data_IF_816260756104
#
_entry.id   IF_816260756104
#
_cell.length_a   1.000
_cell.length_b   1.000
_cell.length_c   1.000
_cell.angle_alpha   90.00
_cell.angle_beta   90.00
_cell.angle_gamma   90.00
#
_symmetry.space_group_name_H-M   'P 1'
#
loop_
_entity.id
_entity.type
_entity.pdbx_description
1 polymer ?
#
# COMPACT_ATOMS: atom_id res chain seq x y z
N UNK A 1 -13.36 -51.61 5.10
CA UNK A 1 -13.82 -51.10 3.74
C UNK A 1 -14.80 -50.59 3.92
N UNK A 2 -14.51 -49.45 3.07
CA UNK A 2 -15.65 -47.88 2.82
C UNK A 2 -17.02 -48.43 3.46
N UNK A 3 -17.80 -47.34 3.26
CA UNK A 3 -18.21 -45.84 1.90
C UNK A 3 -18.69 -45.23 2.85
N UNK A 4 -18.09 -43.75 2.41
CA UNK A 4 -18.84 -42.41 2.43
C UNK A 4 -20.14 -42.17 1.98
N UNK A 5 -20.45 -41.06 3.19
CA UNK A 5 -21.75 -41.07 2.13
C UNK A 5 -21.77 -39.53 2.08
N UNK A 6 -21.78 -38.38 0.90
CA UNK A 6 -22.11 -37.39 0.73
C UNK A 6 -22.95 -36.39 1.19
N UNK A 7 -23.00 -35.25 1.98
CA UNK A 7 -24.20 -33.79 1.50
C UNK A 7 -23.56 -32.86 1.22
N UNK A 8 -23.60 -32.90 -0.03
CA UNK A 8 -24.04 -31.28 -1.01
C UNK A 8 -24.39 -30.44 -0.19
N UNK A 9 -23.89 -29.26 -0.14
CA UNK A 9 -24.17 -27.62 0.68
C UNK A 9 -24.05 -27.22 -0.90
N UNK A 10 -24.24 -27.07 -1.82
CA UNK A 10 -24.53 -25.92 -3.11
C UNK A 10 -24.40 -24.29 -2.03
N UNK A 11 -23.54 -23.26 -2.35
CA UNK A 11 -24.02 -21.87 -3.01
C UNK A 11 -22.96 -20.78 -2.52
N UNK A 12 -22.05 -20.56 -3.59
CA UNK A 12 -21.40 -19.24 -3.13
C UNK A 12 -22.24 -18.39 -3.05
N UNK A 13 -22.02 -16.74 -2.81
CA UNK A 13 -20.41 -15.90 -3.92
C UNK A 13 -19.70 -15.03 -2.77
N UNK A 14 -18.12 -15.01 -3.63
CA UNK A 14 -17.70 -14.22 -3.47
C UNK A 14 -16.79 -13.21 -2.43
N UNK A 15 -16.01 -14.62 -1.92
CA UNK A 15 -14.25 -13.41 -1.32
C UNK A 15 -13.72 -13.32 -2.71
N UNK A 16 -13.45 -11.89 -2.83
CA UNK A 16 -12.36 -11.45 -3.85
C UNK A 16 -11.59 -12.03 -3.39
N UNK A 17 -10.88 -12.37 -4.04
CA UNK A 17 -9.24 -13.30 -4.44
C UNK A 17 -8.58 -11.87 -5.23
N UNK A 18 -8.07 -11.07 -4.63
CA UNK A 18 -7.27 -9.81 -5.34
C UNK A 18 -6.24 -11.37 -5.80
N UNK A 19 -6.15 -11.61 -7.13
CA UNK A 19 -5.37 -12.01 -8.19
C UNK A 19 -4.14 -12.43 -8.00
N UNK A 20 -3.23 -13.02 -7.88
CA UNK A 20 -1.84 -12.80 -8.08
C UNK A 20 -1.51 -11.57 -9.51
N UNK A 21 -1.23 -10.28 -9.63
CA UNK A 21 -0.87 -9.39 -11.16
C UNK A 21 -1.44 -10.91 -12.13
N UNK A 22 -2.35 -10.91 -12.71
CA UNK A 22 -2.81 -11.91 -13.77
C UNK A 22 -1.62 -11.58 -14.83
N UNK A 23 -1.27 -11.89 -15.90
CA UNK A 23 -0.61 -11.80 -16.96
C UNK A 23 -1.45 -11.59 -17.93
N UNK A 24 -1.01 -9.79 -17.96
CA UNK A 24 -2.30 -9.38 -19.01
C UNK A 24 -1.64 -10.08 -20.69
N UNK A 25 -2.77 -10.50 -21.08
CA UNK A 25 -2.55 -10.81 -22.46
C UNK A 25 -1.80 -9.62 -23.30
N UNK A 26 -0.84 -10.32 -23.91
CA UNK A 26 -0.18 -9.78 -24.88
C UNK A 26 -0.39 -8.55 -26.23
N UNK A 27 -2.00 -8.35 -25.63
CA UNK A 27 -2.75 -7.66 -27.02
C UNK A 27 -2.44 -6.19 -26.77
N UNK A 28 -1.87 -5.60 -26.24
CA UNK A 28 -1.74 -4.32 -26.26
C UNK A 28 -0.23 -3.99 -26.98
N UNK A 29 0.30 -4.43 -27.27
CA UNK A 29 1.86 -4.85 -27.92
C UNK A 29 1.92 -5.33 -29.73
N UNK A 30 1.62 -4.65 -29.72
CA UNK A 30 1.16 -5.17 -31.41
C UNK A 30 2.66 -4.82 -32.21
N UNK A 31 3.72 -5.98 -32.27
CA UNK A 31 5.13 -6.27 -32.38
C UNK A 31 5.16 -5.84 -33.82
N UNK A 32 6.15 -4.58 -34.28
CA UNK A 32 6.82 -4.99 -35.52
C UNK A 32 7.91 -3.48 -35.59
N UNK A 33 9.27 -3.63 -34.69
CA UNK A 33 10.30 -3.08 -35.71
C UNK A 33 11.43 -2.75 -34.34
N UNK A 34 12.98 -2.99 -34.76
CA UNK A 34 13.74 -3.06 -33.61
C UNK A 34 13.68 -1.84 -32.63
N UNK A 35 12.51 -1.37 -32.51
CA UNK A 35 12.64 -0.78 -31.01
C UNK A 35 12.60 -1.32 -30.04
N UNK A 36 13.26 -0.62 -28.61
CA UNK A 36 13.03 -1.35 -27.51
C UNK A 36 11.37 -1.62 -26.98
N UNK A 37 11.47 -2.64 -26.17
CA UNK A 37 9.47 -2.66 -25.59
C UNK A 37 9.98 -1.08 -24.59
N UNK A 38 10.50 -0.73 -24.03
CA UNK A 38 10.37 0.79 -23.27
C UNK A 38 10.09 1.83 -24.11
N UNK A 39 10.93 1.49 -25.50
CA UNK A 39 10.48 2.83 -26.55
C UNK A 39 8.82 2.68 -26.63
N UNK A 40 8.22 1.94 -26.95
CA UNK A 40 7.22 1.34 -27.43
C UNK A 40 6.16 1.81 -26.50
N UNK A 41 6.43 1.42 -25.02
CA UNK A 41 5.44 1.73 -24.28
C UNK A 41 5.96 3.22 -23.58
N UNK A 42 6.97 4.63 -24.10
CA UNK A 42 6.83 5.23 -24.03
C UNK A 42 6.12 6.48 -25.13
N UNK A 43 5.74 5.25 -26.12
CA UNK A 43 5.34 6.03 -27.46
C UNK A 43 3.73 6.10 -27.22
N UNK A 44 2.90 5.16 -26.52
CA UNK A 44 1.93 5.09 -26.07
C UNK A 44 0.98 5.90 -24.86
N UNK A 45 2.07 6.42 -23.84
CA UNK A 45 2.28 6.93 -22.74
C UNK A 45 1.98 8.27 -23.52
N UNK A 46 2.70 8.87 -24.44
CA UNK A 46 2.90 10.29 -25.02
C UNK A 46 1.84 10.23 -25.99
N UNK A 47 1.11 9.40 -26.73
CA UNK A 47 0.22 9.25 -27.31
C UNK A 47 -1.60 9.66 -26.26
N UNK A 48 -0.97 8.89 -25.36
CA UNK A 48 -2.70 9.05 -24.03
C UNK A 48 -2.10 10.66 -23.48
N UNK A 49 -1.51 11.42 -23.51
CA UNK A 49 -1.19 12.73 -23.06
C UNK A 49 -1.76 14.02 -24.31
N UNK A 50 -1.44 13.28 -25.46
CA UNK A 50 -2.17 14.04 -26.60
C UNK A 50 -3.01 14.10 -27.32
N UNK A 51 -4.00 13.25 -26.57
CA UNK A 51 -5.44 12.59 -27.03
C UNK A 51 -6.65 13.96 -26.22
N UNK A 52 -6.82 14.40 -27.25
CA UNK A 52 -8.48 15.63 -26.76
C UNK A 52 -8.85 15.59 -25.71
N UNK A 53 -9.39 14.37 -25.74
CA UNK A 53 -10.41 13.92 -24.12
C UNK A 53 -9.08 13.24 -23.32
N UNK A 54 -8.89 13.91 -22.16
CA UNK A 54 -7.77 13.40 -21.02
C UNK A 54 -8.25 11.97 -20.89
N UNK A 55 -7.32 10.54 -21.08
CA UNK A 55 -8.01 9.40 -20.96
C UNK A 55 -8.15 9.08 -19.03
N UNK A 56 -8.44 8.40 -18.45
CA UNK A 56 -8.70 8.02 -16.94
C UNK A 56 -7.26 7.76 -16.69
N UNK A 57 -6.71 8.36 -15.04
CA UNK A 57 -5.75 8.01 -14.99
C UNK A 57 -5.09 6.35 -14.90
N UNK A 58 -5.62 5.63 -14.51
CA UNK A 58 -5.58 4.53 -14.67
C UNK A 58 -4.97 3.81 -15.83
N UNK A 59 -5.23 4.09 -17.43
CA UNK A 59 -4.74 3.79 -18.55
C UNK A 59 -2.73 4.25 -18.77
N UNK A 60 -3.07 5.52 -17.77
CA UNK A 60 -1.38 5.52 -17.54
C UNK A 60 -0.91 4.70 -16.45
N UNK A 61 -1.40 4.25 -15.21
CA UNK A 61 -1.02 3.53 -14.29
C UNK A 61 -0.79 1.74 -15.22
N UNK A 62 -1.36 1.65 -16.15
CA UNK A 62 -1.19 0.37 -16.66
C UNK A 62 0.39 0.41 -17.54
N UNK A 63 0.69 1.65 -18.57
CA UNK A 63 1.66 1.55 -18.90
C UNK A 63 3.33 1.78 -17.70
N UNK A 64 2.63 2.45 -17.06
CA UNK A 64 3.42 2.82 -15.71
C UNK A 64 4.11 1.57 -14.99
N UNK A 65 2.85 0.84 -14.59
CA UNK A 65 3.27 -0.42 -13.65
C UNK A 65 4.42 -1.55 -14.80
N UNK A 66 4.15 -1.42 -15.98
CA UNK A 66 4.83 -2.31 -16.79
C UNK A 66 6.23 -2.18 -17.32
N UNK A 67 6.46 -0.88 -17.09
CA UNK A 67 8.29 0.32 -17.13
C UNK A 67 8.75 -0.19 -16.03
N UNK A 68 7.59 -0.06 -14.39
CA UNK A 68 7.96 -0.49 -12.95
C UNK A 68 8.86 -2.14 -13.10
N UNK A 69 7.94 -2.46 -13.92
CA UNK A 69 8.06 -4.32 -13.93
C UNK A 69 9.23 -4.40 -14.91
N UNK A 70 9.75 -4.25 -15.80
CA UNK A 70 10.89 -4.30 -17.08
C UNK A 70 11.80 -3.35 -16.07
N UNK A 71 11.96 -3.02 -14.73
CA UNK A 71 12.92 -2.31 -13.93
C UNK A 71 13.62 -0.53 -14.87
N UNK A 72 12.17 -0.85 -15.32
CA UNK A 72 13.20 1.17 -16.38
C UNK A 72 12.49 1.91 -15.25
N UNK A 73 13.13 2.45 -14.16
CA UNK A 73 12.55 3.28 -12.96
C UNK A 73 12.72 4.85 -13.61
N UNK A 74 13.83 5.00 -14.11
CA UNK A 74 13.98 6.38 -14.14
C UNK A 74 13.12 7.05 -15.16
N UNK A 75 12.83 6.44 -16.08
CA UNK A 75 11.39 6.67 -17.49
C UNK A 75 9.91 6.68 -16.55
N UNK A 76 10.15 5.65 -15.88
CA UNK A 76 8.71 5.34 -15.00
C UNK A 76 8.36 7.11 -14.06
N UNK A 77 9.38 7.38 -13.39
CA UNK A 77 9.30 8.26 -12.89
C UNK A 77 9.16 9.45 -14.03
N UNK A 78 10.01 9.89 -14.63
CA UNK A 78 10.10 10.93 -15.81
C UNK A 78 9.09 11.19 -16.61
N UNK A 79 7.96 9.93 -16.81
CA UNK A 79 6.62 9.96 -17.19
C UNK A 79 5.63 10.36 -16.06
N UNK A 80 5.50 9.98 -14.81
CA UNK A 80 4.72 10.40 -13.93
C UNK A 80 4.89 11.68 -13.51
N UNK A 81 5.96 12.52 -13.83
CA UNK A 81 6.04 13.76 -13.54
C UNK A 81 5.71 14.68 -14.78
N UNK A 82 5.84 13.97 -16.20
CA UNK A 82 5.16 14.46 -16.79
C UNK A 82 3.47 14.61 -16.89
N UNK A 83 3.09 13.78 -16.24
CA UNK A 83 1.47 13.71 -15.99
C UNK A 83 1.08 14.85 -15.10
N UNK A 84 2.24 15.21 -13.86
CA UNK A 84 1.34 16.47 -13.23
C UNK A 84 2.31 17.99 -13.56
N UNK A 85 2.88 17.50 -14.86
CA UNK A 85 3.27 18.93 -15.76
C UNK A 85 2.01 19.36 -16.67
N UNK A 86 1.11 18.34 -16.58
CA UNK A 86 0.13 18.54 -17.70
C UNK A 86 -0.85 18.05 -16.49
N UNK A 87 -0.68 19.17 -15.66
CA UNK A 87 -2.13 18.91 -14.53
C UNK A 87 -3.49 17.55 -14.27
N UNK A 88 -2.59 16.58 -14.63
CA UNK A 88 -2.52 15.40 -14.35
C UNK A 88 -2.57 14.75 -13.06
N UNK A 89 -3.76 14.55 -12.68
CA UNK A 89 -3.39 14.23 -10.62
C UNK A 89 -2.96 12.82 -10.63
N UNK A 90 -2.04 12.14 -10.18
CA UNK A 90 -1.96 11.18 -9.44
C UNK A 90 -2.55 10.48 -8.32
N UNK A 91 -2.99 9.37 -8.81
CA UNK A 91 -3.83 8.60 -7.65
C UNK A 91 -2.73 7.89 -6.96
N UNK A 92 -3.41 7.04 -5.60
CA UNK A 92 -2.55 6.39 -4.57
C UNK A 92 -1.94 5.20 -5.84
N UNK A 93 -2.18 4.99 -6.81
CA UNK A 93 -1.30 3.72 -7.36
C UNK A 93 -0.22 4.34 -8.05
N UNK A 94 0.09 5.53 -8.39
CA UNK A 94 0.81 6.30 -9.59
C UNK A 94 1.51 6.40 -8.49
N UNK A 95 1.62 6.95 -6.76
CA UNK A 95 2.11 7.45 -5.96
C UNK A 95 3.06 6.28 -5.61
N UNK A 96 2.40 4.91 -5.24
CA UNK A 96 3.16 3.35 -5.06
C UNK A 96 3.88 2.78 -6.07
N UNK A 97 3.38 3.41 -7.41
CA UNK A 97 4.72 2.91 -7.91
C UNK A 97 5.77 3.85 -8.27
N UNK A 98 5.43 5.34 -7.76
CA UNK A 98 6.72 6.30 -7.39
C UNK A 98 7.45 5.85 -6.92
N UNK A 99 6.95 5.59 -5.27
CA UNK A 99 7.63 4.87 -4.02
C UNK A 99 8.73 3.87 -4.18
N UNK A 100 7.98 3.00 -5.07
CA UNK A 100 7.99 1.50 -4.97
C UNK A 100 10.14 1.95 -6.38
N UNK A 101 9.70 2.66 -7.06
CA UNK A 101 10.64 3.30 -8.13
C UNK A 101 12.06 4.01 -7.38
N UNK A 102 11.83 4.93 -6.40
CA UNK A 102 12.58 5.41 -6.04
C UNK A 102 13.45 4.79 -4.78
N UNK A 103 12.08 3.94 -3.98
CA UNK A 103 13.44 2.46 -3.44
C UNK A 103 14.43 1.67 -3.89
N UNK A 104 13.90 1.16 -5.07
CA UNK A 104 14.76 0.19 -6.00
C UNK A 104 15.83 1.16 -6.67
N UNK A 105 15.94 2.45 -6.25
CA UNK A 105 17.09 3.69 -6.92
C UNK A 105 17.76 3.92 -5.57
N UNK A 106 17.75 3.84 -4.46
CA UNK A 106 18.04 3.86 -3.13
C UNK A 106 17.95 5.29 -3.02
N UNK A 107 16.27 5.83 -3.04
CA UNK A 107 16.78 6.97 -3.19
C UNK A 107 15.17 7.08 -1.63
N UNK A 108 15.38 6.84 -0.47
CA UNK A 108 14.80 6.45 -0.08
C UNK A 108 13.95 8.36 0.63
N UNK A 109 14.73 9.34 0.50
CA UNK A 109 14.74 10.62 0.78
C UNK A 109 13.23 11.05 -0.11
N UNK A 110 13.11 10.48 -1.31
CA UNK A 110 12.21 10.56 -2.32
C UNK A 110 11.19 9.93 -1.90
N UNK A 111 11.38 8.87 -1.72
CA UNK A 111 10.48 8.09 -1.30
C UNK A 111 10.10 8.22 -0.15
N UNK A 112 10.02 8.89 0.59
CA UNK A 112 9.46 9.47 2.24
C UNK A 112 8.79 10.94 1.73
N UNK A 113 9.69 11.66 0.44
CA UNK A 113 8.71 12.77 -0.14
C UNK A 113 7.34 12.26 -0.63
N UNK A 114 7.37 11.67 -1.22
CA UNK A 114 6.30 10.91 -2.14
C UNK A 114 5.30 10.05 -0.80
N UNK A 115 5.69 9.96 0.16
CA UNK A 115 4.62 8.99 0.95
C UNK A 115 4.16 10.62 1.81
N UNK A 116 4.79 11.42 1.91
CA UNK A 116 4.11 13.07 2.86
C UNK A 116 3.05 13.64 1.91
N UNK A 117 3.76 13.30 0.54
CA UNK A 117 2.66 13.96 -0.72
C UNK A 117 1.44 13.11 -0.23
N UNK A 118 1.04 12.20 -0.46
CA UNK A 118 -0.02 10.90 0.03
C UNK A 118 -0.79 11.86 1.12
N UNK A 119 -0.13 11.69 2.31
CA UNK A 119 -0.60 12.34 3.26
C UNK A 119 -1.29 13.78 3.29
N UNK A 120 -0.79 14.39 2.69
CA UNK A 120 -1.12 16.03 2.18
C UNK A 120 -1.73 16.20 1.17
N UNK A 121 -2.18 15.21 0.44
CA UNK A 121 -3.55 14.90 -0.59
C UNK A 121 -4.59 14.69 0.07
N UNK A 122 -4.34 14.12 1.58
CA UNK A 122 -5.59 13.36 2.25
C UNK A 122 -5.85 12.29 1.91
N UNK A 123 -5.04 11.34 0.95
CA UNK A 123 -5.40 9.88 0.53
C UNK A 123 -4.81 8.88 2.12
N UNK A 124 -5.24 7.84 2.53
CA UNK A 124 -5.16 7.67 3.59
C UNK A 124 -3.95 6.05 3.12
N UNK A 125 -3.11 6.32 3.37
CA UNK A 125 -2.36 5.06 2.79
C UNK A 125 -2.41 3.89 3.43
N UNK A 126 -2.76 3.35 2.83
CA UNK A 126 -2.75 1.61 3.08
C UNK A 126 -1.62 0.81 3.28
N UNK A 127 -1.57 -0.72 3.93
CA UNK A 127 -0.82 -1.56 4.03
C UNK A 127 0.54 -1.68 3.07
N UNK A 128 0.37 -1.56 1.48
CA UNK A 128 1.09 -1.89 0.36
C UNK A 128 1.84 -0.54 0.42
N UNK A 129 1.18 0.90 0.76
CA UNK A 129 1.72 1.91 0.95
C UNK A 129 3.16 2.05 1.62
N UNK A 130 2.99 1.73 2.81
CA UNK A 130 3.70 1.64 4.27
C UNK A 130 4.43 0.42 3.97
N UNK A 131 4.68 -0.56 3.51
CA UNK A 131 5.23 -2.08 3.47
C UNK A 131 6.59 -1.85 2.54
N UNK A 132 6.09 -0.73 1.49
CA UNK A 132 7.23 -0.37 0.74
C UNK A 132 7.64 0.06 1.31
N UNK A 133 7.90 1.12 1.84
CA UNK A 133 9.18 2.26 2.09
C UNK A 133 9.79 1.12 3.18
N UNK A 134 8.91 0.52 4.30
CA UNK A 134 9.74 -0.81 5.46
C UNK A 134 10.46 -1.56 4.35
N UNK A 135 10.02 -2.27 3.48
CA UNK A 135 11.06 -3.05 2.84
C UNK A 135 12.07 -1.87 2.10
N UNK A 136 12.08 -0.57 1.56
CA UNK A 136 13.23 0.03 1.14
C UNK A 136 13.86 0.10 1.92
N UNK A 137 13.81 0.70 3.40
CA UNK A 137 14.80 0.52 4.53
C UNK A 137 15.47 -0.69 4.95
N UNK A 138 14.38 -1.75 4.81
CA UNK A 138 15.43 -3.06 5.73
C UNK A 138 16.51 -3.57 3.86
N UNK A 139 15.92 -2.89 3.03
CA UNK A 139 17.04 -3.85 1.69
C UNK A 139 18.21 -2.42 1.46
N UNK A 140 18.34 -1.59 2.25
CA UNK A 140 19.04 -0.50 2.60
C UNK A 140 20.00 -0.96 3.86
N UNK A 141 19.48 -1.62 4.29
CA UNK A 141 20.31 -1.91 5.59
C UNK A 141 19.81 -1.18 6.51
N UNK A 142 18.86 -0.26 6.80
CA UNK A 142 18.72 0.92 7.56
C UNK A 142 17.10 -0.06 8.40
N UNK A 143 17.54 -1.13 8.61
CA UNK A 143 16.76 -1.51 9.85
C UNK A 143 15.76 -1.31 10.46
N UNK A 144 16.97 -0.24 11.28
CA UNK A 144 16.73 0.12 12.68
C UNK A 144 15.88 1.37 12.69
N UNK A 145 15.71 1.80 11.18
CA UNK A 145 14.61 2.89 11.07
C UNK A 145 13.24 2.42 10.51
N UNK A 146 14.08 1.28 9.70
CA UNK A 146 12.47 0.58 9.78
C UNK A 146 11.29 0.27 10.79
N UNK A 147 12.17 -0.28 11.75
CA UNK A 147 11.20 -0.19 13.26
C UNK A 147 10.84 0.83 13.80
N UNK A 148 11.55 2.15 13.80
CA UNK A 148 11.30 3.69 14.09
C UNK A 148 9.63 3.89 13.66
N UNK A 149 9.96 3.41 12.10
CA UNK A 149 8.62 4.03 11.30
C UNK A 149 7.60 2.90 11.73
N UNK A 150 7.99 1.40 11.72
CA UNK A 150 6.26 0.61 12.27
C UNK A 150 6.14 1.30 13.73
N UNK A 151 6.65 1.22 14.51
CA UNK A 151 6.45 1.93 15.93
C UNK A 151 5.14 3.08 15.83
N UNK A 152 5.92 3.97 14.59
CA UNK A 152 5.45 5.39 14.61
C UNK A 152 4.23 4.66 13.77
N UNK A 153 4.10 4.32 12.78
CA UNK A 153 2.26 3.65 11.86
C UNK A 153 1.61 3.22 12.84
N UNK A 154 2.37 2.22 13.35
CA UNK A 154 1.67 1.66 15.11
C UNK A 154 0.58 2.27 15.75
N UNK A 155 1.46 3.53 16.28
CA UNK A 155 0.92 4.22 17.41
C UNK A 155 -0.05 5.31 16.94
N UNK A 156 -0.11 5.89 15.88
CA UNK A 156 -1.04 6.29 14.85
C UNK A 156 -2.09 5.79 14.20
N UNK A 157 -2.06 4.32 14.79
CA UNK A 157 -3.27 3.61 14.53
C UNK A 157 -3.41 3.04 13.06
N UNK A 158 -2.39 3.39 11.79
CA UNK A 158 -2.51 2.88 10.83
C UNK A 158 -2.64 1.14 10.17
N UNK A 159 -2.97 1.02 9.55
CA UNK A 159 -2.99 -0.51 9.73
C UNK A 159 -2.40 -1.35 8.79
N UNK A 160 -1.31 -2.28 9.46
CA UNK A 160 -0.44 -3.13 9.38
C UNK A 160 -0.93 -3.98 8.91
N UNK A 161 0.07 -5.19 8.08
CA UNK A 161 -0.63 -6.22 7.53
C UNK A 161 0.28 -7.63 7.93
N UNK A 162 0.04 -8.81 7.57
CA UNK A 162 0.83 -10.15 8.15
C UNK A 162 1.73 -10.05 7.29
N UNK A 163 1.90 -9.46 5.74
CA UNK A 163 3.25 -9.47 5.14
C UNK A 163 4.25 -8.43 5.88
N UNK A 164 3.95 -6.95 6.27
CA UNK A 164 4.54 -5.95 7.30
C UNK A 164 6.00 -6.84 8.02
N UNK A 165 5.11 -7.66 8.84
CA UNK A 165 5.93 -8.40 9.83
C UNK A 165 6.89 -9.41 9.37
N UNK A 166 6.51 -9.76 7.82
CA UNK A 166 7.49 -10.26 7.25
C UNK A 166 8.92 -9.73 6.65
N UNK A 167 8.81 -8.21 6.25
CA UNK A 167 9.23 -7.37 5.85
C UNK A 167 10.82 -7.47 6.56
N UNK A 168 10.12 -7.25 8.01
CA UNK A 168 10.87 -6.64 9.32
C UNK A 168 11.63 -7.60 9.83
N UNK A 169 11.08 -8.88 9.96
CA UNK A 169 11.91 -10.08 10.44
C UNK A 169 12.56 -10.38 9.45
N UNK A 170 12.20 -10.19 8.02
CA UNK A 170 13.56 -10.97 6.94
C UNK A 170 14.96 -9.44 7.10
N UNK A 171 14.46 -7.99 7.09
CA UNK A 171 15.45 -7.01 7.79
C UNK A 171 16.40 -7.14 8.78
N UNK A 172 16.08 -7.71 10.02
CA UNK A 172 15.98 -8.27 11.40
C UNK A 172 17.44 -9.71 11.01
N UNK A 173 17.03 -10.79 9.94
CA UNK A 173 17.79 -11.61 10.19
C UNK A 173 18.98 -11.54 9.06
N UNK A 174 18.49 -10.46 7.84
CA UNK A 174 19.70 -10.05 6.86
C UNK A 174 21.04 -9.62 7.70
N UNK A 175 20.59 -8.40 8.95
CA UNK A 175 21.88 -7.71 9.71
C UNK A 175 22.05 -8.76 10.53
N UNK A 176 21.43 -10.00 11.25
CA UNK A 176 22.42 -10.65 11.92
C UNK A 176 21.51 -10.79 13.42
N UNK A 177 20.15 -9.80 13.49
CA UNK A 177 19.75 -9.48 14.89
C UNK A 177 18.57 -10.62 14.99
N UNK A 178 19.07 -11.70 15.30
CA UNK A 178 17.81 -12.80 15.11
C UNK A 178 16.97 -12.65 16.56
N UNK A 179 17.13 -12.50 17.37
CA UNK A 179 16.76 -11.92 18.71
C UNK A 179 15.68 -11.32 18.93
N UNK A 180 16.01 -9.54 18.27
CA UNK A 180 14.89 -8.84 17.78
C UNK A 180 13.90 -9.48 16.77
N UNK A 181 14.11 -10.38 15.85
CA UNK A 181 13.40 -11.05 14.59
C UNK A 181 12.27 -11.64 15.41
N UNK A 182 12.55 -12.87 16.83
CA UNK A 182 11.93 -13.33 17.54
C UNK A 182 11.00 -12.50 18.15
N UNK A 183 11.12 -11.41 18.75
CA UNK A 183 10.25 -10.57 19.77
C UNK A 183 9.42 -9.49 18.48
N UNK A 184 9.45 -9.50 16.96
CA UNK A 184 8.83 -8.93 16.53
C UNK A 184 7.62 -10.07 16.14
N UNK A 185 8.05 -11.20 15.79
CA UNK A 185 7.33 -12.12 15.53
C UNK A 185 6.72 -12.64 16.68
N UNK A 186 7.08 -12.63 18.04
CA UNK A 186 5.82 -12.77 19.37
C UNK A 186 4.91 -11.32 18.99
N UNK A 187 5.27 -10.42 18.51
CA UNK A 187 4.21 -9.00 19.02
C UNK A 187 3.23 -9.37 18.15
N UNK A 188 3.30 -9.91 16.86
CA UNK A 188 2.30 -10.00 15.81
C UNK A 188 1.01 -11.17 16.51
N UNK A 189 1.34 -11.86 17.20
CA UNK A 189 0.33 -12.44 17.92
C UNK A 189 0.23 -12.04 19.10
N UNK A 190 0.48 -11.12 19.43
CA UNK A 190 -0.36 -10.01 20.81
C UNK A 190 -1.48 -9.22 19.79
N UNK A 191 -0.95 -8.35 18.72
CA UNK A 191 -2.10 -7.75 17.90
C UNK A 191 -3.19 -8.77 17.49
N UNK A 192 -2.89 -9.79 16.92
CA UNK A 192 -3.99 -10.74 16.36
C UNK A 192 -4.42 -11.16 17.29
N UNK A 193 -4.33 -11.35 19.04
CA UNK A 193 -5.02 -11.84 19.89
C UNK A 193 -5.90 -10.37 20.23
N UNK A 194 -5.65 -9.25 20.84
CA UNK A 194 -6.28 -8.01 20.54
C UNK A 194 -7.31 -7.88 20.03
N UNK A 195 -6.87 -8.36 18.15
CA UNK A 195 -8.44 -7.81 17.42
C UNK A 195 -9.17 -8.80 18.19
N UNK A 196 -8.88 -10.29 17.99
CA UNK A 196 -9.77 -11.45 18.22
C UNK A 196 -10.52 -10.88 19.65
N UNK A 197 -9.87 -10.82 20.70
CA UNK A 197 -10.84 -10.07 21.69
C UNK A 197 -11.30 -8.89 21.91
N UNK A 198 -10.92 -7.68 21.38
CA UNK A 198 -12.01 -6.40 21.06
C UNK A 198 -13.27 -7.16 20.10
N UNK A 199 -13.17 -8.28 18.99
CA UNK A 199 -14.13 -8.42 18.04
C UNK A 199 -15.22 -9.41 19.07
N UNK A 200 -14.60 -9.93 20.12
CA UNK A 200 -15.15 -10.72 21.15
C UNK A 200 -16.09 -10.42 22.06
N UNK A 201 -15.58 -9.12 22.58
CA UNK A 201 -16.19 -8.02 23.17
C UNK A 201 -17.01 -7.21 22.93
N UNK A 202 -16.77 -7.16 21.44
CA UNK A 202 -18.12 -6.33 20.57
C UNK A 202 -19.12 -7.23 20.23
N UNK A 203 -19.04 -8.10 20.21
CA UNK A 203 -20.25 -9.47 19.91
C UNK A 203 -20.73 -9.67 21.26
N UNK A 204 -20.00 -9.71 22.23
CA UNK A 204 -20.49 -9.94 23.56
C UNK A 204 -21.56 -9.03 24.26
N UNK A 205 -20.60 -7.88 23.51
CA UNK A 205 -21.41 -6.39 23.65
C UNK A 205 -23.14 -6.22 22.93
N UNK A 206 -22.84 -6.57 21.77
CA UNK A 206 -24.24 -6.76 20.85
C UNK A 206 -25.16 -8.09 21.51
N UNK A 207 -24.86 -9.02 22.31
CA UNK A 207 -25.78 -10.28 22.80
C UNK A 207 -26.38 -9.37 23.84
N UNK A 208 -25.74 -8.04 24.55
CA UNK A 208 -26.25 -7.82 26.02
C UNK A 208 -27.18 -6.85 25.90
N UNK A 209 -27.22 -6.38 24.28
CA UNK A 209 -27.98 -4.69 24.41
C UNK A 209 -29.49 -5.20 23.80
N UNK A 210 -30.28 -5.98 23.17
CA UNK A 210 -31.43 -6.25 23.38
C UNK A 210 -32.06 -6.25 24.36
N UNK A 211 -32.40 -4.95 25.04
CA UNK A 211 -33.38 -4.18 26.00
C UNK A 211 -33.17 -2.68 25.69
N UNK A 212 -34.39 -2.37 25.48
CA UNK A 212 -34.79 -0.72 24.35
C UNK A 212 -34.54 0.44 25.25
N UNK A 213 -33.84 0.98 25.62
CA UNK A 213 -33.93 2.67 25.30
C UNK A 213 -33.54 3.55 24.89
N UNK A 214 -34.38 3.91 23.93
CA UNK A 214 -34.55 5.17 23.09
C UNK A 214 -34.09 6.22 23.85
N UNK A 215 -32.79 6.87 23.36
CA UNK A 215 -32.61 8.10 23.62
C UNK A 215 -31.47 8.59 22.41
N UNK A 216 -32.14 9.42 21.26
CA UNK A 216 -31.21 10.22 20.72
C UNK A 216 -29.86 10.73 21.39
N UNK A 217 -29.25 11.28 20.39
CA UNK A 217 -28.83 11.88 18.49
C UNK A 217 -27.70 11.43 18.35
N UNK A 218 -27.43 11.23 17.11
CA UNK A 218 -26.91 12.55 16.02
C UNK A 218 -25.56 12.96 16.42
N UNK A 219 -24.61 12.88 16.65
CA UNK A 219 -23.40 13.70 15.53
C UNK A 219 -22.61 12.92 15.95
N UNK A 220 -21.79 12.44 14.94
CA UNK A 220 -20.32 11.89 14.49
C UNK A 220 -20.02 12.27 13.25
N UNK A 221 -19.93 13.46 12.79
CA UNK A 221 -19.42 13.68 11.09
C UNK A 221 -18.13 14.73 11.51
N UNK A 222 -18.00 15.43 12.82
CA UNK A 222 -16.73 16.28 12.53
C UNK A 222 -15.59 16.00 13.47
N UNK A 223 -15.87 15.38 14.56
CA UNK A 223 -14.80 14.36 14.82
C UNK A 223 -13.56 13.44 14.45
N UNK A 224 -14.28 13.14 14.12
CA UNK A 224 -13.41 11.89 12.61
C UNK A 224 -12.30 12.52 12.28
N UNK A 225 -13.00 13.70 11.65
CA UNK A 225 -11.89 14.83 9.82
C UNK A 225 -10.75 14.81 10.98
N UNK A 226 -11.04 16.31 12.23
CA UNK A 226 -10.23 16.19 12.89
C UNK A 226 -8.83 15.55 13.23
N UNK A 227 -9.31 14.73 14.23
CA UNK A 227 -8.97 13.34 14.40
C UNK A 227 -7.56 13.17 13.14
N UNK A 228 -8.09 12.97 11.99
CA UNK A 228 -7.34 11.90 10.53
C UNK A 228 -6.46 13.29 10.53
N UNK A 229 -6.45 14.28 10.41
CA UNK A 229 -5.83 15.33 9.75
C UNK A 229 -4.48 15.57 11.44
N UNK A 230 -4.88 15.53 12.31
CA UNK A 230 -4.09 15.71 13.48
C UNK A 230 -3.06 14.12 13.21
N UNK A 231 -3.24 13.05 13.01
CA UNK A 231 -2.76 12.22 12.81
C UNK A 231 -1.60 12.16 11.35
N UNK A 232 -2.12 12.64 10.85
CA UNK A 232 -2.08 12.91 8.92
C UNK A 232 -0.44 14.09 9.39
N UNK A 233 -0.99 15.13 9.51
CA UNK A 233 0.11 16.12 10.25
C UNK A 233 1.38 15.81 11.50
N UNK A 234 1.09 14.82 11.96
CA UNK A 234 1.82 14.29 13.14
C UNK A 234 2.47 13.40 12.39
N UNK A 235 2.27 12.44 11.48
CA UNK A 235 3.26 11.62 10.50
C UNK A 235 3.94 12.28 9.62
N UNK A 236 3.92 13.44 9.04
CA UNK A 236 3.95 13.96 8.18
C UNK A 236 5.61 15.12 8.60
N UNK A 237 5.61 15.35 10.12
CA UNK A 237 6.42 16.25 10.65
C UNK A 237 7.42 15.23 11.07
N UNK A 238 7.16 13.61 11.06
CA UNK A 238 7.99 12.73 11.40
C UNK A 238 8.54 12.48 10.45
N UNK A 239 7.75 12.41 8.94
CA UNK A 239 8.71 12.07 7.70
C UNK A 239 9.96 13.24 7.35
N UNK A 240 9.37 14.68 7.88
CA UNK A 240 10.45 15.12 7.53
C UNK A 240 11.73 15.36 8.01
N UNK A 241 12.11 14.71 8.97
CA UNK A 241 13.37 14.05 9.32
C UNK A 241 13.76 12.93 8.61
N UNK A 242 13.30 12.44 7.70
CA UNK A 242 14.12 11.52 6.47
C UNK A 242 14.05 12.48 5.45
N UNK A 243 14.34 13.27 5.27
CA UNK A 243 14.15 14.06 3.85
C UNK A 243 15.26 15.80 4.21
N UNK A 244 15.45 15.97 5.14
CA UNK A 244 16.47 16.95 5.91
C UNK A 244 18.05 15.94 6.23
#
# INVERSE_FOLDING_TARGET
MWIRRSVRVSLLPSIAKFPPFLPIHNSLFCTHSHTSLHDEAVSQFNSLLHKRHVPPVFEFGKILGFLVRIKRYPIAISLIKQMELKGIHNDLVNFSLLMNCFCHLDKLAFAFSVFAKILKRGYHPDAITINTLLRGLCDKGEVKEALNLHDKVVALGFPLSQFTYGILINGLCKIGETEAAIKVQSERFKHIISLHNMEMIKLKSKRTRDIPLLVCMKDRGTTSFHSNVIIHNQLIKFLLSYIC
#
